data_IF_078898590100
#
_entry.id   IF_078898590100
#
_cell.length_a   1.000
_cell.length_b   1.000
_cell.length_c   1.000
_cell.angle_alpha   90.00
_cell.angle_beta   90.00
_cell.angle_gamma   90.00
#
_symmetry.space_group_name_H-M   'P 1'
#
loop_
_entity.id
_entity.type
_entity.pdbx_description
1 polymer ?
#
# COMPACT_ATOMS: atom_id res chain seq x y z
N UNK A 1 -5.72 8.04 17.06
CA UNK A 1 -4.42 7.56 16.02
C UNK A 1 -4.97 8.79 15.07
N UNK A 2 -3.72 9.23 15.16
CA UNK A 2 -3.68 10.20 13.58
C UNK A 2 -4.44 9.70 12.12
N UNK A 3 -5.53 9.81 11.59
CA UNK A 3 -5.90 8.46 10.46
C UNK A 3 -4.84 10.00 9.06
N UNK A 4 -4.87 11.19 9.21
CA UNK A 4 -4.20 12.13 8.25
C UNK A 4 -2.54 11.29 7.86
N UNK A 5 -1.46 11.35 9.44
CA UNK A 5 -0.40 11.12 9.31
C UNK A 5 -0.47 9.19 8.75
N UNK A 6 -1.40 8.62 8.94
CA UNK A 6 -1.31 7.49 8.76
C UNK A 6 -1.66 6.88 7.44
N UNK A 7 -2.34 7.57 6.81
CA UNK A 7 -2.54 7.82 5.47
C UNK A 7 -2.36 8.33 4.49
N UNK A 8 -1.76 9.71 4.87
CA UNK A 8 -0.98 10.07 3.62
C UNK A 8 0.48 10.81 4.02
N UNK A 9 0.93 10.86 5.05
CA UNK A 9 2.02 11.57 5.28
C UNK A 9 3.12 10.01 5.25
N UNK A 10 4.33 10.50 4.53
CA UNK A 10 5.58 9.46 4.53
C UNK A 10 6.39 8.89 5.78
N UNK A 11 6.44 10.35 6.37
CA UNK A 11 7.19 9.67 7.50
C UNK A 11 7.08 8.79 8.91
N UNK A 12 7.72 8.63 9.67
CA UNK A 12 7.65 7.32 10.34
C UNK A 12 7.52 5.70 10.23
N UNK A 13 7.10 4.80 10.98
CA UNK A 13 6.91 3.40 10.63
C UNK A 13 5.68 2.85 10.84
N UNK A 14 4.93 1.56 10.11
CA UNK A 14 3.72 1.30 10.73
C UNK A 14 4.21 -0.01 10.60
N UNK A 15 3.63 -1.15 11.10
CA UNK A 15 3.35 -2.65 11.29
C UNK A 15 2.56 -3.31 10.19
N UNK A 16 2.91 -4.25 10.37
CA UNK A 16 2.13 -5.65 9.11
C UNK A 16 0.96 -5.56 9.20
N UNK A 17 0.39 -5.34 10.51
CA UNK A 17 -1.30 -5.18 11.15
C UNK A 17 -1.33 -3.92 10.43
N UNK A 18 -0.95 -2.81 10.29
CA UNK A 18 -1.31 -1.34 9.64
C UNK A 18 -1.47 -1.41 8.65
N UNK A 19 -0.55 -2.27 8.22
CA UNK A 19 -0.35 -2.34 5.79
C UNK A 19 -1.66 -3.04 5.70
N UNK A 20 -2.06 -3.93 6.67
CA UNK A 20 -3.27 -4.55 6.20
C UNK A 20 -4.00 -3.94 6.32
N UNK A 21 -4.64 -3.03 7.41
CA UNK A 21 -5.69 -2.45 7.98
C UNK A 21 -5.64 -1.16 6.82
N UNK A 22 -4.56 -0.63 6.34
CA UNK A 22 -4.77 0.30 5.46
C UNK A 22 -5.20 -0.06 3.86
N UNK A 23 -4.41 -1.27 3.58
CA UNK A 23 -4.78 -2.17 2.35
C UNK A 23 -6.41 -2.60 2.13
N UNK A 24 -7.06 -3.19 3.57
CA UNK A 24 -8.50 -3.10 4.07
C UNK A 24 -9.04 -1.56 3.50
N UNK A 25 -9.22 -0.89 4.40
CA UNK A 25 -9.25 0.35 3.61
C UNK A 25 -10.04 0.89 2.76
N UNK A 26 -8.69 1.05 1.52
CA UNK A 26 -8.59 1.38 0.55
C UNK A 26 -9.29 0.29 -0.77
N UNK A 27 -9.22 -1.10 -0.48
CA UNK A 27 -9.75 -1.93 -1.31
C UNK A 27 -11.72 -1.69 -0.73
N UNK A 28 -12.16 -1.32 0.36
CA UNK A 28 -13.42 -0.94 0.37
C UNK A 28 -13.61 0.28 0.43
N UNK A 29 -13.11 1.42 0.10
CA UNK A 29 -13.52 2.74 -0.89
C UNK A 29 -13.27 2.78 -2.36
N UNK A 30 -12.17 1.55 -2.71
CA UNK A 30 -12.23 1.46 -3.68
C UNK A 30 -13.68 0.80 -4.44
N UNK A 31 -14.52 -0.01 -3.77
CA UNK A 31 -15.54 -1.04 -4.03
C UNK A 31 -16.87 0.06 -3.87
N UNK A 32 -17.11 1.25 -2.73
CA UNK A 32 -17.63 2.23 -2.61
C UNK A 32 -17.91 2.89 -3.73
N UNK A 33 -16.51 3.47 -4.18
CA UNK A 33 -16.16 4.03 -5.38
C UNK A 33 -16.77 3.85 -6.77
N UNK A 34 -16.46 2.09 -6.84
CA UNK A 34 -17.05 1.61 -8.37
C UNK A 34 -18.47 1.57 -8.68
N UNK A 35 -19.06 1.13 -6.90
CA UNK A 35 -20.74 1.24 -6.80
C UNK A 35 -21.36 2.34 -7.49
N UNK A 36 -20.86 3.92 -6.68
CA UNK A 36 -21.17 4.87 -7.03
C UNK A 36 -20.73 5.46 -8.49
N UNK A 37 -19.45 5.17 -8.93
CA UNK A 37 -19.70 5.22 -10.55
C UNK A 37 -20.19 4.59 -11.25
N UNK A 38 -21.58 3.22 -10.86
CA UNK A 38 -22.30 2.34 -11.57
C UNK A 38 -23.59 3.80 -11.46
N UNK A 39 -23.87 3.81 -10.23
CA UNK A 39 -25.09 4.71 -10.09
C UNK A 39 -25.26 5.64 -10.86
N UNK A 40 -24.18 6.75 -11.04
CA UNK A 40 -24.03 8.25 -11.60
C UNK A 40 -23.95 7.54 -13.00
N UNK A 41 -23.74 6.56 -13.85
CA UNK A 41 -24.36 5.77 -15.10
C UNK A 41 -25.34 5.41 -15.10
N UNK A 42 -26.16 4.72 -14.60
CA UNK A 42 -27.61 4.47 -14.45
C UNK A 42 -28.25 5.90 -14.72
N UNK A 43 -28.20 6.83 -13.39
CA UNK A 43 -28.74 7.93 -13.24
C UNK A 43 -28.66 8.71 -15.13
N UNK A 44 -27.31 8.96 -15.31
CA UNK A 44 -27.07 9.47 -16.18
C UNK A 44 -27.60 8.43 -17.57
N UNK A 45 -28.07 7.49 -17.26
CA UNK A 45 -29.08 6.74 -18.88
C UNK A 45 -27.74 6.50 -19.80
N UNK A 46 -26.32 5.75 -19.60
CA UNK A 46 -25.91 5.58 -20.18
C UNK A 46 -25.81 3.97 -19.73
N UNK A 47 -26.30 3.52 -18.74
CA UNK A 47 -26.00 2.21 -18.24
C UNK A 47 -27.37 1.84 -17.38
N UNK A 48 -27.67 0.46 -17.80
CA UNK A 48 -29.11 0.04 -17.43
C UNK A 48 -29.53 -0.82 -16.74
N UNK A 49 -28.34 -1.10 -15.88
CA UNK A 49 -28.15 -2.10 -14.60
C UNK A 49 -27.00 -2.45 -14.07
N UNK A 50 -26.76 -2.54 -12.71
CA UNK A 50 -25.51 -2.56 -12.10
C UNK A 50 -25.25 -4.17 -12.37
N UNK A 51 -23.72 -3.99 -12.79
CA UNK A 51 -22.79 -5.28 -12.87
C UNK A 51 -22.46 -5.04 -11.53
N UNK A 52 -22.68 -6.12 -10.38
CA UNK A 52 -22.17 -7.15 -8.97
C UNK A 52 -20.99 -7.73 -9.50
N UNK A 53 -19.89 -7.31 -10.16
CA UNK A 53 -18.49 -8.03 -10.17
C UNK A 53 -17.53 -6.75 -9.38
N UNK A 54 -17.05 -7.13 -8.77
CA UNK A 54 -15.68 -6.57 -8.63
C UNK A 54 -14.48 -7.17 -9.12
N UNK A 55 -13.99 -6.87 -10.18
CA UNK A 55 -13.36 -6.38 -11.42
C UNK A 55 -12.44 -6.16 -10.48
N UNK A 56 -11.47 -6.38 -9.67
CA UNK A 56 -10.54 -5.78 -8.80
C UNK A 56 -8.81 -5.72 -9.92
N UNK A 57 -9.22 -4.81 -11.19
CA UNK A 57 -8.42 -4.61 -11.96
C UNK A 57 -7.29 -3.50 -11.28
N UNK A 58 -6.53 -4.05 -10.69
CA UNK A 58 -5.25 -3.60 -9.81
C UNK A 58 -4.74 -3.54 -11.14
N UNK A 59 -5.23 -2.73 -12.49
CA UNK A 59 -4.71 -2.18 -13.99
C UNK A 59 -4.34 -0.57 -12.85
N UNK A 60 -3.48 -0.71 -12.85
CA UNK A 60 -2.75 1.00 -12.21
C UNK A 60 -2.93 1.81 -13.60
N UNK A 61 -4.07 1.90 -13.94
CA UNK A 61 -5.04 2.00 -15.25
C UNK A 61 -4.70 3.96 -16.09
N UNK A 62 -3.18 3.98 -16.12
CA UNK A 62 -2.97 4.80 -17.03
C UNK A 62 -3.82 4.74 -18.09
N UNK A 63 -4.63 3.94 -18.64
CA UNK A 63 -5.56 3.84 -19.81
C UNK A 63 -6.68 4.72 -19.43
N UNK A 64 -7.02 5.02 -18.27
CA UNK A 64 -7.94 5.40 -17.98
C UNK A 64 -7.93 7.18 -17.64
N UNK A 65 -6.67 7.24 -17.49
CA UNK A 65 -5.85 8.92 -17.46
C UNK A 65 -5.63 9.43 -18.75
N UNK A 66 -5.20 8.65 -19.39
CA UNK A 66 -4.62 8.78 -21.16
C UNK A 66 -6.49 9.17 -21.81
N UNK A 67 -7.08 8.49 -21.31
CA UNK A 67 -8.93 9.04 -21.83
C UNK A 67 -9.68 10.11 -21.75
N UNK A 68 -9.24 10.34 -20.29
CA UNK A 68 -9.44 11.37 -19.56
C UNK A 68 -8.39 12.74 -20.12
N UNK A 69 -7.28 12.65 -20.45
CA UNK A 69 -6.51 13.42 -20.85
C UNK A 69 -6.40 13.54 -22.44
N UNK A 70 -6.75 12.36 -23.78
CA UNK A 70 -7.24 12.88 -25.09
C UNK A 70 -8.69 13.44 -24.98
N UNK A 71 -8.59 14.77 -25.62
CA UNK A 71 -9.58 15.59 -26.32
C UNK A 71 -10.63 14.78 -27.13
N UNK A 72 -9.83 13.91 -28.23
CA UNK A 72 -10.66 13.62 -29.05
C UNK A 72 -12.14 12.32 -28.21
N UNK A 73 -11.20 11.81 -27.50
CA UNK A 73 -12.01 11.04 -25.96
C UNK A 73 -13.29 11.74 -25.26
N UNK A 74 -12.69 12.71 -24.77
CA UNK A 74 -13.40 13.45 -23.57
C UNK A 74 -14.60 14.50 -23.77
N UNK A 75 -14.17 14.91 -25.62
CA UNK A 75 -15.16 15.18 -26.42
C UNK A 75 -15.96 14.48 -26.37
N UNK A 76 -16.07 13.24 -26.98
CA UNK A 76 -17.16 12.32 -27.23
C UNK A 76 -17.74 11.87 -26.25
N UNK A 77 -17.67 11.56 -25.05
CA UNK A 77 -18.06 11.17 -23.82
C UNK A 77 -19.66 12.17 -23.40
N UNK A 78 -20.60 10.60 -22.92
CA UNK A 78 -21.60 11.62 -22.54
C UNK A 78 -21.55 12.26 -20.90
N UNK A 79 -22.22 13.52 -20.34
CA UNK A 79 -21.93 14.07 -19.60
C UNK A 79 -21.78 13.09 -18.09
N UNK A 80 -22.60 11.76 -18.08
CA UNK A 80 -23.00 10.71 -17.15
C UNK A 80 -20.93 10.19 -17.15
N UNK A 81 -20.69 9.89 -18.65
CA UNK A 81 -19.59 8.81 -18.58
C UNK A 81 -18.29 9.44 -18.33
N UNK A 82 -18.67 11.10 -18.69
CA UNK A 82 -17.20 12.05 -18.17
C UNK A 82 -17.40 12.37 -16.65
N UNK A 83 -18.20 12.00 -16.03
CA UNK A 83 -18.28 12.23 -14.33
C UNK A 83 -17.45 11.47 -14.11
N UNK A 84 -18.11 9.93 -14.27
CA UNK A 84 -17.90 8.78 -13.76
C UNK A 84 -16.00 8.18 -13.94
N UNK A 85 -15.74 8.67 -15.24
CA UNK A 85 -14.21 9.21 -15.74
C UNK A 85 -13.50 9.66 -14.75
N UNK A 86 -13.84 11.03 -14.71
CA UNK A 86 -13.49 11.49 -13.40
C UNK A 86 -12.87 11.30 -12.23
N UNK A 87 -14.46 10.67 -11.87
CA UNK A 87 -14.80 10.64 -10.02
C UNK A 87 -13.68 9.18 -9.98
N UNK A 88 -13.43 8.26 -10.74
CA UNK A 88 -12.68 6.70 -10.88
C UNK A 88 -10.98 7.23 -11.20
N UNK A 89 -10.60 8.68 -11.82
CA UNK A 89 -9.52 8.98 -12.06
C UNK A 89 -9.44 9.59 -10.86
N UNK A 90 -9.63 10.02 -9.97
CA UNK A 90 -9.30 10.88 -8.88
C UNK A 90 -9.21 9.93 -7.65
N UNK A 91 -10.54 9.29 -7.17
CA UNK A 91 -10.27 7.76 -6.49
C UNK A 91 -8.66 7.13 -6.61
N UNK A 92 -8.42 6.84 -7.88
CA UNK A 92 -7.08 6.08 -8.23
C UNK A 92 -6.14 6.79 -8.33
N UNK A 93 -5.67 8.36 -8.48
CA UNK A 93 -5.03 9.13 -7.65
C UNK A 93 -4.56 9.35 -6.12
N UNK A 94 -6.21 9.09 -5.39
CA UNK A 94 -6.29 9.15 -4.09
C UNK A 94 -5.41 7.64 -3.26
N UNK A 95 -5.83 6.21 -3.67
CA UNK A 95 -5.71 5.45 -3.51
C UNK A 95 -4.47 5.10 -4.10
N UNK A 96 -3.45 5.79 -5.00
CA UNK A 96 -2.14 5.31 -5.80
C UNK A 96 -1.44 5.99 -4.14
N UNK A 97 -1.77 7.42 -3.93
CA UNK A 97 -1.09 8.09 -3.07
C UNK A 97 -0.51 7.37 -1.47
N UNK A 98 -2.29 6.83 -1.26
CA UNK A 98 -2.36 6.34 0.65
C UNK A 98 -1.31 4.69 0.36
N UNK A 99 -1.62 4.35 -0.77
CA UNK A 99 -0.45 2.33 -1.18
C UNK A 99 0.72 3.24 -0.63
N UNK A 100 1.41 4.54 -1.28
CA UNK A 100 2.79 5.17 -1.61
C UNK A 100 2.81 5.23 0.05
N UNK A 101 2.45 6.01 0.53
CA UNK A 101 2.18 6.31 1.77
C UNK A 101 2.72 5.50 2.81
N UNK A 102 1.77 4.11 2.50
CA UNK A 102 1.76 3.49 3.66
C UNK A 102 2.67 2.40 2.83
N UNK A 103 3.25 1.99 2.33
CA UNK A 103 4.52 1.19 1.57
C UNK A 103 5.46 1.63 2.25
N UNK A 104 5.64 3.23 2.07
CA UNK A 104 6.93 3.54 2.02
C UNK A 104 7.14 3.74 3.89
N UNK A 105 6.21 3.90 5.04
CA UNK A 105 6.45 3.72 6.28
C UNK A 105 7.01 2.53 6.46
N UNK A 106 6.19 1.30 5.82
CA UNK A 106 6.59 -0.13 5.95
C UNK A 106 7.87 -0.30 5.19
N UNK A 107 8.60 -0.26 4.27
CA UNK A 107 9.88 0.08 4.05
C UNK A 107 10.67 0.71 5.14
N UNK A 108 10.56 1.80 5.69
CA UNK A 108 10.77 2.39 7.35
C UNK A 108 10.96 1.44 8.73
N UNK A 109 9.93 1.20 8.37
CA UNK A 109 9.93 -0.03 9.48
C UNK A 109 10.68 -1.50 9.12
N UNK A 110 11.30 -1.53 7.84
CA UNK A 110 11.95 -2.48 7.46
C UNK A 110 14.01 -1.63 7.61
N UNK A 111 14.16 -0.53 7.75
CA UNK A 111 15.52 0.08 8.03
C UNK A 111 15.50 0.59 6.53
N UNK A 112 14.66 0.63 5.86
CA UNK A 112 14.84 0.49 4.14
C UNK A 112 14.32 1.99 3.63
N UNK A 113 15.12 2.70 2.91
CA UNK A 113 14.58 3.37 2.30
C UNK A 113 13.35 3.74 1.73
N UNK A 114 12.18 4.72 1.30
CA UNK A 114 11.16 4.53 0.61
C UNK A 114 11.37 3.98 -0.98
N UNK A 115 12.50 4.81 -1.22
CA UNK A 115 13.03 4.63 -2.90
C UNK A 115 13.04 2.95 -3.24
N UNK A 116 12.91 1.96 -2.18
CA UNK A 116 13.06 0.66 -2.34
C UNK A 116 11.93 0.00 -2.85
N UNK A 117 11.23 0.92 -2.83
CA UNK A 117 9.19 0.97 -3.75
C UNK A 117 9.73 0.86 -5.71
N UNK A 118 10.55 1.86 -5.83
CA UNK A 118 10.94 1.91 -7.68
C UNK A 118 11.13 0.83 -7.87
N UNK A 119 12.46 -0.15 -7.23
CA UNK A 119 12.31 -1.47 -7.88
C UNK A 119 11.50 -1.94 -7.80
N UNK A 120 10.96 -2.57 -6.63
CA UNK A 120 10.32 -3.47 -6.67
C UNK A 120 8.82 -3.37 -7.03
N UNK A 121 8.53 -2.37 -7.19
CA UNK A 121 6.94 -2.05 -7.62
C UNK A 121 6.84 -1.28 -9.09
N UNK A 122 7.56 -0.51 -8.99
CA UNK A 122 7.51 0.71 -9.85
C UNK A 122 8.20 0.30 -11.78
N UNK A 123 9.47 -0.33 -11.74
CA UNK A 123 10.06 -0.76 -12.71
C UNK A 123 9.60 -1.98 -13.31
N UNK A 124 8.81 -3.34 -11.87
CA UNK A 124 8.43 -4.47 -13.01
C UNK A 124 6.98 -3.87 -13.12
N UNK A 125 6.06 -3.01 -12.79
CA UNK A 125 4.58 -2.40 -13.10
C UNK A 125 4.88 -1.28 -14.81
N UNK A 126 6.06 -0.98 -14.90
CA UNK A 126 6.31 -0.03 -15.76
C UNK A 126 6.84 -1.17 -17.01
N UNK A 127 7.42 -2.17 -16.60
CA UNK A 127 8.04 -3.17 -17.57
C UNK A 127 6.72 -3.96 -18.44
N UNK A 128 5.92 -4.36 -17.40
CA UNK A 128 4.87 -5.12 -17.59
C UNK A 128 3.92 -4.19 -18.62
N UNK A 129 3.74 -2.91 -18.11
CA UNK A 129 2.80 -1.80 -19.21
C UNK A 129 3.54 -1.58 -20.68
N UNK A 130 4.74 -2.14 -20.67
CA UNK A 130 5.62 -1.78 -22.29
C UNK A 130 5.70 -2.85 -23.28
N UNK A 131 5.80 -4.07 -21.85
CA UNK A 131 6.12 -5.43 -22.69
C UNK A 131 5.34 -5.72 -24.34
N UNK A 132 4.51 -5.46 -24.36
CA UNK A 132 3.89 -5.67 -25.64
C UNK A 132 4.50 -4.92 -26.88
N UNK A 133 5.27 -3.78 -26.31
CA UNK A 133 5.97 -2.90 -27.84
C UNK A 133 7.31 -3.33 -28.07
N UNK A 134 7.55 -4.20 -26.93
CA UNK A 134 9.01 -4.66 -27.38
C UNK A 134 9.10 -5.84 -27.97
N UNK A 135 10.09 -6.16 -29.39
CA UNK A 135 10.35 -7.41 -30.16
C UNK A 135 10.30 -8.21 -29.17
N UNK A 136 9.73 -9.50 -29.76
CA UNK A 136 9.77 -10.69 -29.15
C UNK A 136 11.04 -11.16 -29.09
N UNK A 137 12.12 -11.38 -28.42
CA UNK A 137 13.31 -11.85 -28.07
C UNK A 137 13.75 -12.92 -26.94
N UNK A 138 14.45 -13.24 -27.02
CA UNK A 138 15.04 -14.44 -25.53
C UNK A 138 15.31 -13.22 -24.40
N UNK A 139 15.92 -12.33 -24.92
CA UNK A 139 16.24 -11.77 -23.84
C UNK A 139 14.98 -10.91 -22.55
N UNK A 140 14.14 -11.03 -24.12
CA UNK A 140 12.90 -10.36 -23.09
C UNK A 140 12.35 -11.49 -21.57
N UNK A 141 12.45 -12.70 -22.12
CA UNK A 141 12.50 -13.62 -21.33
C UNK A 141 13.03 -13.22 -19.59
N UNK A 142 14.63 -12.87 -19.68
CA UNK A 142 15.54 -12.79 -19.18
C UNK A 142 14.66 -11.60 -18.19
N UNK A 143 13.94 -10.59 -18.63
CA UNK A 143 14.15 -9.66 -18.21
C UNK A 143 12.52 -9.44 -17.47
N UNK A 144 11.58 -10.36 -18.12
CA UNK A 144 10.39 -10.71 -17.52
C UNK A 144 10.58 -11.13 -15.81
N UNK A 145 11.50 -12.61 -16.12
CA UNK A 145 11.81 -13.35 -14.96
C UNK A 145 12.68 -12.42 -14.00
N UNK A 146 13.54 -11.45 -14.76
CA UNK A 146 14.07 -10.50 -13.07
C UNK A 146 12.58 -9.67 -12.74
N UNK A 147 11.80 -8.87 -13.07
CA UNK A 147 11.15 -7.91 -12.86
C UNK A 147 9.94 -9.04 -12.03
N UNK A 148 9.41 -10.10 -12.50
CA UNK A 148 8.82 -11.49 -11.66
C UNK A 148 9.74 -11.22 -10.39
N UNK A 149 10.61 -11.37 -10.13
CA UNK A 149 11.24 -11.49 -9.13
C UNK A 149 11.40 -10.55 -7.95
N UNK A 150 12.30 -9.47 -8.60
CA UNK A 150 12.03 -7.92 -7.72
C UNK A 150 10.72 -7.57 -7.13
N UNK A 151 9.34 -7.94 -8.08
CA UNK A 151 8.08 -8.05 -7.48
C UNK A 151 7.84 -8.93 -6.49
N UNK A 152 7.90 -10.00 -6.65
CA UNK A 152 8.16 -11.10 -5.43
C UNK A 152 8.80 -10.95 -4.09
N UNK A 153 10.34 -10.10 -4.64
CA UNK A 153 10.83 -10.12 -3.38
C UNK A 153 10.23 -8.34 -2.35
N UNK A 154 10.07 -7.85 -3.69
CA UNK A 154 9.04 -6.55 -2.93
C UNK A 154 8.07 -6.88 -1.85
N UNK A 155 7.07 -8.34 -2.30
CA UNK A 155 6.00 -8.46 -1.61
C UNK A 155 6.27 -9.49 -0.30
N UNK A 156 7.55 -10.68 -0.31
CA UNK A 156 8.22 -11.43 0.73
C UNK A 156 8.41 -9.90 2.23
N UNK A 157 9.46 -8.55 0.99
CA UNK A 157 9.81 -7.79 2.10
C UNK A 157 8.58 -6.85 2.90
N UNK A 158 7.94 -6.42 2.33
CA UNK A 158 6.74 -5.28 3.07
C UNK A 158 5.36 -6.42 3.81
N UNK A 159 5.59 -7.78 3.01
CA UNK A 159 4.49 -8.77 4.05
C UNK A 159 4.59 -9.64 4.80
N UNK A 160 5.92 -10.55 4.64
CA UNK A 160 6.30 -11.42 5.03
C UNK A 160 6.74 -11.61 6.02
N UNK A 161 7.79 -10.45 6.05
CA UNK A 161 8.87 -10.31 7.00
C UNK A 161 8.87 -9.27 7.90
N UNK A 162 8.97 -9.67 9.42
CA UNK A 162 8.60 -8.83 10.69
C UNK A 162 9.59 -7.26 10.23
N UNK A 163 9.21 -6.58 11.04
CA UNK A 163 9.80 -4.95 11.19
C UNK A 163 11.06 -5.13 12.17
N UNK A 164 11.95 -4.39 12.31
CA UNK A 164 13.20 -3.76 12.80
C UNK A 164 12.53 -3.74 14.44
N UNK A 165 12.82 -4.46 15.38
CA UNK A 165 12.99 -4.13 16.52
C UNK A 165 13.46 -3.42 17.28
N UNK A 166 12.74 -2.58 18.13
CA UNK A 166 13.88 -1.41 18.74
C UNK A 166 13.51 0.09 17.72
N UNK A 167 14.48 1.16 18.20
CA UNK A 167 14.59 2.30 17.51
C UNK A 167 15.29 2.17 15.97
N UNK A 168 14.57 2.80 15.19
CA UNK A 168 15.78 3.03 13.78
C UNK A 168 15.88 4.34 13.60
N UNK A 169 16.11 4.79 12.04
CA UNK A 169 16.82 6.20 11.80
C UNK A 169 15.47 6.74 11.01
N UNK A 170 13.95 5.76 11.07
CA UNK A 170 13.02 6.84 10.94
C UNK A 170 12.18 6.43 12.57
N UNK A 171 11.87 6.12 13.12
CA UNK A 171 11.20 6.45 14.37
C UNK A 171 11.31 5.04 15.70
N UNK A 172 10.60 5.44 16.33
CA UNK A 172 10.30 4.42 17.49
C UNK A 172 9.75 2.98 16.99
N UNK A 173 10.13 2.04 17.50
CA UNK A 173 9.13 0.80 17.38
C UNK A 173 7.57 0.76 17.08
N UNK A 174 6.95 0.65 16.06
CA UNK A 174 5.53 0.72 16.45
C UNK A 174 4.49 -0.47 17.25
N UNK A 175 5.56 -0.83 17.79
CA UNK A 175 5.11 -2.25 18.91
C UNK A 175 5.65 -2.14 20.24
N UNK A 176 6.41 -0.91 20.33
CA UNK A 176 7.06 -0.71 21.54
C UNK A 176 6.18 -0.80 22.65
N UNK A 177 4.97 0.35 22.44
CA UNK A 177 3.90 0.29 23.40
C UNK A 177 2.78 -0.76 24.17
N UNK A 178 3.20 -2.14 23.13
CA UNK A 178 2.61 -3.35 24.04
C UNK A 178 3.58 -4.36 24.47
N UNK A 179 4.93 -4.18 24.32
CA UNK A 179 6.06 -4.75 25.01
C UNK A 179 6.05 -4.07 26.35
N UNK A 180 5.79 -2.47 26.73
CA UNK A 180 5.74 -2.18 27.71
C UNK A 180 5.06 -2.44 28.89
N UNK A 181 3.93 -2.40 28.14
CA UNK A 181 2.28 -2.99 28.99
C UNK A 181 2.56 -4.27 29.49
N UNK A 182 3.30 -5.71 28.72
CA UNK A 182 3.00 -6.66 29.18
C UNK A 182 4.81 -6.59 29.81
N UNK A 183 5.44 -5.75 29.90
CA UNK A 183 6.69 -5.96 30.92
C UNK A 183 6.47 -5.28 32.64
N UNK A 184 5.34 -4.19 32.33
CA UNK A 184 4.83 -3.98 33.32
C UNK A 184 3.79 -4.97 34.73
N UNK A 185 3.40 -5.91 33.94
CA UNK A 185 2.72 -7.27 34.38
C UNK A 185 3.15 -8.19 35.09
N UNK A 186 4.87 -8.26 34.44
CA UNK A 186 5.57 -8.87 35.42
C UNK A 186 5.64 -8.58 36.53
N UNK A 187 5.40 -9.63 37.61
CA UNK A 187 5.73 -9.10 39.20
C UNK A 187 7.55 -8.89 39.61
N UNK A 188 7.31 -8.06 40.10
CA UNK A 188 8.84 -7.32 40.84
C UNK A 188 9.67 -8.74 40.68
N UNK A 189 10.95 -8.75 39.70
CA UNK A 189 11.69 -10.13 40.30
C UNK A 189 11.93 -10.11 41.80
N UNK A 190 11.98 -10.47 42.45
CA UNK A 190 12.18 -10.83 43.87
C UNK A 190 13.79 -10.56 43.91
N UNK A 191 14.24 -9.29 44.15
CA UNK A 191 15.27 -9.21 44.80
C UNK A 191 15.64 -10.33 45.76
N UNK A 192 16.91 -11.32 45.54
CA UNK A 192 17.06 -12.30 46.10
C UNK A 192 18.01 -11.39 46.98
N UNK A 193 17.47 -11.66 48.45
CA UNK A 193 18.45 -10.38 49.72
C UNK A 193 20.04 -11.33 50.02
N UNK A 194 20.61 -10.33 49.21
CA UNK A 194 21.99 -10.52 49.62
C UNK A 194 22.42 -9.83 51.13
N UNK A 195 21.29 -9.77 52.13
CA UNK A 195 21.86 -9.56 53.58
C UNK A 195 22.13 -10.92 54.30
N UNK A 196 22.84 -11.79 53.78
CA UNK A 196 23.63 -12.69 54.46
C UNK A 196 25.19 -12.19 54.83
N UNK A 197 25.50 -11.11 55.10
CA UNK A 197 26.79 -10.47 55.81
C UNK A 197 26.63 -11.60 56.85
N UNK A 198 27.22 -12.50 57.15
CA UNK A 198 28.08 -13.19 57.85
C UNK A 198 29.09 -12.94 58.88
N UNK A 199 28.47 -12.10 59.78
CA UNK A 199 28.94 -11.95 61.52
C UNK A 199 29.73 -13.01 62.01
N UNK A 200 31.28 -12.83 61.75
CA UNK A 200 31.63 -14.07 62.42
C UNK A 200 32.32 -13.30 62.99
N UNK A 201 32.05 -13.27 64.40
CA UNK A 201 32.44 -12.70 66.19
C UNK A 201 33.76 -13.91 66.14
#
# INVERSE_FOLDING_TARGET
MDWTWYLFRFDGRINRALLWQALLIVALLAGLLEIAGQVIGIVGGTRSTLKLGMELDFDFGLDGLFKLVDPRVSHALAPADLAGSILKASGMALFFWIYLATAIKRLHDRDKSGWWIVPFFFLPGLFSQFADLLPKSSWIFSLNLTAALLWLWGLVEMFCRSGTSGHNRFGSDPLADFDDGSASAAPPAKSWDQSREIEIV
#
